data_IF_663914568288
#
_entry.id   IF_663914568288
#
_cell.length_a   1.000
_cell.length_b   1.000
_cell.length_c   1.000
_cell.angle_alpha   90.00
_cell.angle_beta   90.00
_cell.angle_gamma   90.00
#
_symmetry.space_group_name_H-M   'P 1'
#
loop_
_entity.id
_entity.type
_entity.pdbx_description
1 polymer ?
#
# COMPACT_ATOMS: atom_id res chain seq x y z
N UNK A 1 -29.73 43.55 61.75
CA UNK A 1 -29.08 42.33 61.27
C UNK A 1 -28.69 42.01 59.62
N UNK A 2 -27.33 41.81 59.98
CA UNK A 2 -27.06 41.71 58.30
C UNK A 2 -27.31 40.32 57.86
N UNK A 3 -27.72 40.15 56.60
CA UNK A 3 -27.57 38.73 56.11
C UNK A 3 -26.41 38.69 55.28
N UNK A 4 -25.75 37.26 55.24
CA UNK A 4 -24.31 36.92 54.66
C UNK A 4 -24.44 36.17 53.44
N UNK A 5 -23.47 37.10 52.63
CA UNK A 5 -23.27 36.80 51.55
C UNK A 5 -22.83 35.72 51.08
N UNK A 6 -23.92 34.99 50.03
CA UNK A 6 -23.76 33.81 49.73
C UNK A 6 -22.74 33.82 48.19
N UNK A 7 -21.53 33.11 48.57
CA UNK A 7 -20.12 32.87 47.77
C UNK A 7 -20.50 32.02 46.44
N UNK A 8 -20.67 32.69 45.54
CA UNK A 8 -20.95 31.63 44.10
C UNK A 8 -19.99 31.05 43.94
N UNK A 9 -19.83 29.69 43.93
CA UNK A 9 -18.20 28.74 43.20
C UNK A 9 -18.17 29.29 41.66
N UNK A 10 -16.73 29.36 41.28
CA UNK A 10 -16.72 29.68 39.86
C UNK A 10 -17.19 28.31 39.12
N UNK A 11 -17.88 28.51 37.46
CA UNK A 11 -18.17 27.73 36.59
C UNK A 11 -17.06 27.08 36.15
N UNK A 12 -17.13 26.09 36.61
CA UNK A 12 -15.97 24.86 35.46
C UNK A 12 -16.27 25.18 33.77
N UNK A 13 -15.39 26.09 33.72
CA UNK A 13 -15.40 25.57 31.96
C UNK A 13 -15.06 24.34 31.55
N UNK A 14 -16.47 23.97 30.94
CA UNK A 14 -16.53 22.74 30.05
C UNK A 14 -15.82 23.10 28.82
N UNK A 15 -14.05 22.48 29.09
CA UNK A 15 -13.57 21.92 27.94
C UNK A 15 -14.43 21.78 26.52
N UNK A 16 -14.38 22.51 25.48
CA UNK A 16 -14.47 22.66 24.10
C UNK A 16 -14.77 21.73 23.51
N UNK A 17 -15.39 20.62 23.50
CA UNK A 17 -14.73 19.07 22.53
C UNK A 17 -14.30 19.47 21.15
N UNK A 18 -13.28 19.29 21.46
CA UNK A 18 -12.43 19.59 19.93
C UNK A 18 -12.94 18.18 18.78
N UNK A 19 -13.56 18.47 17.78
CA UNK A 19 -13.53 17.69 17.10
C UNK A 19 -13.20 16.30 16.96
N UNK A 20 -12.95 14.70 16.85
CA UNK A 20 -12.41 13.89 16.90
C UNK A 20 -12.45 13.56 15.29
N UNK A 21 -10.86 14.10 14.92
CA UNK A 21 -10.55 13.68 13.44
C UNK A 21 -10.79 12.49 12.82
N UNK A 22 -11.81 12.66 12.03
CA UNK A 22 -11.83 11.43 11.44
C UNK A 22 -10.63 10.36 11.21
N UNK A 23 -10.74 9.11 11.49
CA UNK A 23 -9.73 8.20 11.41
C UNK A 23 -9.05 8.52 9.50
N UNK A 24 -7.97 8.27 9.50
CA UNK A 24 -7.73 8.44 7.69
C UNK A 24 -8.63 7.76 7.05
N UNK A 25 -8.79 8.04 5.88
CA UNK A 25 -9.10 7.59 4.81
C UNK A 25 -8.21 7.05 4.09
N UNK A 26 -6.45 6.90 4.71
CA UNK A 26 -5.54 6.58 3.80
C UNK A 26 -4.71 5.66 4.84
N UNK A 27 -4.06 4.83 4.56
CA UNK A 27 -2.53 4.18 5.70
C UNK A 27 -1.34 4.75 4.76
N UNK A 28 -0.53 5.11 5.40
CA UNK A 28 0.80 5.51 5.03
C UNK A 28 1.95 4.60 5.34
N UNK A 29 2.29 3.88 4.41
CA UNK A 29 3.58 3.23 4.25
C UNK A 29 4.77 4.40 4.12
N UNK A 30 6.18 3.87 4.68
CA UNK A 30 7.10 4.72 4.81
C UNK A 30 8.25 3.75 5.31
N UNK A 31 9.10 3.58 4.10
CA UNK A 31 10.64 3.06 4.78
C UNK A 31 11.82 4.51 4.70
N UNK A 32 11.91 4.19 5.57
CA UNK A 32 13.06 5.30 5.80
C UNK A 32 14.51 5.12 5.39
N UNK A 33 14.76 4.07 5.46
CA UNK A 33 16.15 3.28 5.26
C UNK A 33 16.21 4.07 3.52
N UNK A 34 15.20 3.74 2.50
CA UNK A 34 14.97 3.94 1.37
C UNK A 34 14.79 5.48 0.63
N UNK A 35 14.27 5.99 1.77
CA UNK A 35 13.60 7.45 1.37
C UNK A 35 12.43 7.95 0.77
N UNK A 36 11.44 6.89 0.94
CA UNK A 36 10.19 7.05 0.27
C UNK A 36 9.08 6.55 1.13
N UNK A 37 7.68 7.34 0.95
CA UNK A 37 6.50 6.68 1.43
C UNK A 37 5.42 7.00 0.15
N UNK A 38 4.58 6.21 0.12
CA UNK A 38 3.07 6.19 -0.26
C UNK A 38 1.86 5.35 0.36
N UNK A 39 0.62 5.64 -0.04
CA UNK A 39 -0.28 6.07 0.74
C UNK A 39 -1.36 4.95 -0.30
N UNK A 40 -2.11 4.23 0.74
CA UNK A 40 -2.94 3.31 0.74
C UNK A 40 -3.80 3.86 1.19
N UNK A 41 -5.05 2.77 -0.06
CA UNK A 41 -6.77 3.31 0.81
C UNK A 41 -6.55 2.43 2.21
N UNK A 42 -7.62 2.89 3.21
CA UNK A 42 -7.60 2.06 4.28
C UNK A 42 -8.21 0.55 4.36
N UNK A 43 -8.89 0.31 3.30
CA UNK A 43 -9.51 -1.17 3.25
C UNK A 43 -7.92 -1.85 2.78
N UNK A 44 -7.41 -1.59 2.41
CA UNK A 44 -5.81 -2.38 2.22
C UNK A 44 -5.17 -2.81 3.46
N UNK A 45 -5.90 -2.41 4.37
CA UNK A 45 -5.12 -3.21 5.65
C UNK A 45 -6.03 -4.58 6.52
N UNK A 46 -6.87 -4.56 5.60
CA UNK A 46 -8.06 -5.94 5.73
C UNK A 46 -7.66 -6.81 4.62
N UNK A 47 -6.89 -6.49 3.52
CA UNK A 47 -6.86 -7.19 2.56
C UNK A 47 -4.85 -7.59 2.12
N UNK A 48 -4.61 -7.02 2.89
CA UNK A 48 -2.69 -7.03 2.46
C UNK A 48 -2.07 -7.89 3.99
N UNK A 49 -0.99 -8.70 3.66
CA UNK A 49 0.16 -8.52 4.34
C UNK A 49 1.28 -8.59 3.82
N UNK A 50 2.09 -7.26 4.19
CA UNK A 50 3.26 -6.81 4.16
C UNK A 50 4.46 -7.37 4.12
N UNK A 51 5.08 -8.10 2.88
CA UNK A 51 6.29 -8.74 3.40
C UNK A 51 7.53 -7.68 2.55
N UNK A 52 9.05 -7.63 3.33
CA UNK A 52 9.37 -7.00 2.95
C UNK A 52 10.78 -7.98 2.52
N UNK A 53 11.78 -7.54 1.31
CA UNK A 53 13.14 -8.27 1.13
C UNK A 53 13.84 -7.54 0.85
N UNK A 54 15.42 -7.51 1.28
CA UNK A 54 16.50 -7.01 1.28
C UNK A 54 17.40 -7.71 0.98
N UNK A 55 17.55 -9.33 0.73
CA UNK A 55 18.81 -10.11 0.68
C UNK A 55 18.09 -10.76 -1.50
N UNK A 56 18.78 -10.47 -1.95
CA UNK A 56 19.16 -11.11 -3.07
C UNK A 56 18.07 -11.15 -4.32
N UNK A 57 17.69 -10.60 -4.02
CA UNK A 57 16.18 -10.08 -5.72
C UNK A 57 17.05 -9.88 -6.91
N UNK A 58 17.51 -10.75 -7.76
CA UNK A 58 18.35 -10.61 -8.73
C UNK A 58 19.18 -9.35 -9.19
N UNK A 59 17.62 -8.00 -9.05
CA UNK A 59 18.79 -7.03 -9.68
C UNK A 59 18.50 -5.90 -8.65
N UNK A 60 17.29 -6.02 -7.32
CA UNK A 60 16.88 -4.76 -6.83
C UNK A 60 17.84 -4.84 -5.38
N UNK A 61 17.85 -4.01 -4.59
CA UNK A 61 18.43 -3.69 -3.70
C UNK A 61 17.39 -3.96 -2.64
N UNK A 62 15.84 -3.58 -2.80
CA UNK A 62 15.11 -4.02 -1.75
C UNK A 62 13.59 -3.82 -2.32
N UNK A 63 12.69 -4.75 -1.86
CA UNK A 63 11.33 -5.19 -2.25
C UNK A 63 11.03 -4.89 -1.34
N UNK A 64 9.33 -4.37 -1.64
CA UNK A 64 8.16 -4.18 -0.52
C UNK A 64 6.44 -5.16 -1.38
N UNK A 65 6.48 -6.17 -1.19
CA UNK A 65 5.23 -6.62 -1.35
C UNK A 65 4.00 -6.90 -0.29
N UNK A 66 2.85 -5.88 -1.20
CA UNK A 66 1.50 -5.99 -0.63
C UNK A 66 0.97 -7.38 -1.07
N UNK A 67 1.10 -7.99 -0.12
CA UNK A 67 0.30 -9.80 -0.49
C UNK A 67 -0.88 -9.36 -0.14
N UNK A 68 -1.69 -10.59 -1.29
CA UNK A 68 -3.02 -10.29 -1.05
C UNK A 68 -3.61 -11.19 0.00
N UNK A 69 -4.37 -10.81 0.81
CA UNK A 69 -5.09 -12.26 2.22
C UNK A 69 -6.31 -11.78 1.59
N UNK A 70 -6.73 -12.86 1.84
CA UNK A 70 -7.93 -13.37 2.14
C UNK A 70 -8.99 -14.54 2.76
N UNK A 71 -9.63 -14.31 3.66
CA UNK A 71 -10.39 -15.18 4.73
C UNK A 71 -8.91 -15.92 5.60
N UNK A 72 -7.98 -15.35 5.82
CA UNK A 72 -6.89 -16.23 6.64
C UNK A 72 -5.72 -16.73 5.27
N UNK A 73 -5.80 -17.15 4.10
CA UNK A 73 -5.22 -16.95 3.38
C UNK A 73 -4.60 -16.31 2.51
N UNK A 74 -2.93 -16.31 2.02
CA UNK A 74 -2.37 -15.68 1.51
C UNK A 74 -1.87 -15.89 0.67
N UNK A 75 -1.84 -14.87 -0.43
CA UNK A 75 -1.65 -15.31 -2.21
C UNK A 75 -0.75 -14.58 -2.79
N UNK A 76 -0.21 -14.35 -3.82
CA UNK A 76 0.41 -13.10 -4.32
C UNK A 76 0.43 -11.84 -4.43
N UNK A 77 1.66 -11.11 -4.66
CA UNK A 77 1.41 -9.40 -4.75
C UNK A 77 0.26 -8.90 -5.47
N UNK A 78 -0.68 -7.72 -4.73
CA UNK A 78 -1.52 -7.42 -5.74
C UNK A 78 -0.82 -5.76 -6.13
N UNK A 79 0.60 -5.36 -5.00
CA UNK A 79 1.58 -4.47 -5.68
C UNK A 79 2.74 -4.85 -5.11
N UNK A 80 3.78 -4.70 -6.00
CA UNK A 80 5.07 -4.98 -5.49
C UNK A 80 5.84 -3.31 -5.42
N UNK A 81 6.24 -2.80 -4.39
CA UNK A 81 7.58 -1.47 -4.81
C UNK A 81 8.90 -2.14 -4.48
N UNK A 82 9.70 -1.72 -6.05
CA UNK A 82 11.42 -2.41 -5.91
C UNK A 82 12.40 -1.51 -6.14
N UNK A 83 13.14 -1.34 -5.05
CA UNK A 83 14.21 -0.64 -5.68
C UNK A 83 15.54 -1.05 -5.91
N UNK A 84 15.95 0.06 -7.45
CA UNK A 84 16.94 -0.53 -7.74
C UNK A 84 18.35 -0.11 -7.90
N UNK A 85 19.13 -0.49 -7.95
CA UNK A 85 20.98 0.62 -7.26
C UNK A 85 21.48 0.18 -8.62
N UNK A 86 20.63 1.53 -10.00
CA UNK A 86 21.39 1.61 -11.06
C UNK A 86 20.88 2.67 -11.87
N UNK A 87 21.93 3.27 -12.60
CA UNK A 87 21.42 4.54 -13.27
C UNK A 87 20.22 4.63 -14.73
N UNK A 88 19.79 5.35 -15.08
CA UNK A 88 18.79 5.10 -15.42
C UNK A 88 19.54 5.08 -16.94
N UNK A 89 20.41 4.98 -17.69
CA UNK A 89 21.07 4.94 -18.42
C UNK A 89 21.36 3.06 -18.79
N UNK A 90 21.88 2.69 -17.41
CA UNK A 90 21.58 1.35 -17.41
C UNK A 90 19.97 0.50 -17.36
N UNK A 91 19.00 0.96 -16.51
CA UNK A 91 17.84 0.41 -16.78
C UNK A 91 17.59 0.59 -18.21
N UNK A 92 17.93 1.43 -18.95
CA UNK A 92 17.07 1.82 -20.45
C UNK A 92 17.95 0.69 -21.23
N UNK A 93 19.23 0.28 -20.88
CA UNK A 93 20.09 -0.62 -21.93
C UNK A 93 19.73 -1.88 -21.41
N UNK A 94 19.37 -2.32 -20.34
CA UNK A 94 18.79 -3.70 -20.05
C UNK A 94 17.35 -3.73 -20.48
N UNK A 95 16.71 -3.25 -20.99
CA UNK A 95 15.41 -3.35 -21.38
C UNK A 95 14.17 -3.28 -20.40
N UNK A 96 14.71 -2.52 -19.44
CA UNK A 96 13.45 -2.94 -18.45
C UNK A 96 12.54 -1.60 -18.49
N UNK A 97 12.42 -0.66 -19.62
CA UNK A 97 11.15 0.06 -19.66
C UNK A 97 10.56 -0.60 -20.76
N UNK A 98 10.53 -2.06 -21.56
CA UNK A 98 10.08 -3.08 -21.95
C UNK A 98 9.42 -3.72 -21.26
N UNK A 99 9.67 -4.36 -19.71
CA UNK A 99 9.49 -5.03 -18.79
C UNK A 99 8.00 -4.88 -18.06
N UNK A 100 7.55 -5.78 -17.45
CA UNK A 100 6.53 -5.48 -17.00
C UNK A 100 6.47 -4.48 -15.40
N UNK A 101 7.74 -4.11 -14.87
CA UNK A 101 8.27 -2.80 -14.31
C UNK A 101 8.15 -1.62 -14.53
N UNK A 102 7.68 -1.26 -13.42
CA UNK A 102 6.90 0.62 -14.37
C UNK A 102 7.93 1.40 -12.83
N UNK A 103 8.29 2.08 -13.69
CA UNK A 103 9.44 3.28 -13.33
C UNK A 103 8.59 4.37 -12.52
N UNK A 104 8.98 4.45 -11.61
CA UNK A 104 8.37 5.61 -10.91
C UNK A 104 9.29 7.01 -10.93
N UNK A 105 10.61 6.73 -10.11
CA UNK A 105 11.20 7.67 -9.84
C UNK A 105 12.88 7.55 -9.72
N UNK A 106 14.04 8.29 -9.83
CA UNK A 106 15.05 8.39 -9.84
C UNK A 106 15.83 9.53 -8.68
N UNK A 107 16.66 9.06 -8.23
CA UNK A 107 17.48 9.65 -6.97
C UNK A 107 18.38 9.17 -6.73
N UNK A 108 19.86 9.61 -5.88
CA UNK A 108 20.95 9.17 -6.28
C UNK A 108 21.34 7.76 -6.37
N UNK A 109 21.21 7.40 -7.83
CA UNK A 109 21.69 6.42 -8.53
C UNK A 109 21.02 4.95 -7.84
N UNK A 110 19.78 5.70 -7.97
CA UNK A 110 18.51 4.55 -7.43
C UNK A 110 17.28 4.74 -8.44
N UNK A 111 16.71 3.55 -8.96
CA UNK A 111 15.40 3.59 -9.42
C UNK A 111 14.32 3.39 -8.41
N UNK A 112 13.30 4.10 -8.42
CA UNK A 112 12.17 3.18 -7.67
C UNK A 112 11.32 3.28 -8.82
N UNK A 113 10.47 1.77 -8.65
CA UNK A 113 9.60 1.03 -9.80
C UNK A 113 8.70 0.15 -9.16
N UNK A 114 7.69 -0.22 -9.67
CA UNK A 114 6.56 -0.91 -9.07
C UNK A 114 6.27 -1.91 -10.39
N UNK A 115 5.93 -2.77 -9.75
CA UNK A 115 4.83 -4.32 -10.04
C UNK A 115 3.90 -4.97 -10.16
N UNK A 116 2.80 -5.42 -11.18
CA UNK A 116 1.80 -5.22 -10.73
C UNK A 116 1.22 -7.33 -10.82
N UNK A 117 0.68 -7.65 -10.42
CA UNK A 117 0.34 -9.18 -10.46
C UNK A 117 -0.27 -9.72 -12.05
N UNK A 118 0.58 -10.04 -13.11
CA UNK A 118 0.30 -10.09 -14.93
C UNK A 118 -1.13 -11.55 -14.70
N UNK A 119 -1.30 -12.19 -13.48
CA UNK A 119 -2.52 -12.81 -13.27
C UNK A 119 -3.08 -13.01 -12.53
N UNK A 120 -4.07 -13.57 -12.55
CA UNK A 120 -5.09 -13.82 -10.64
C UNK A 120 -4.24 -15.45 -10.23
N UNK A 121 -3.87 -15.42 -8.95
CA UNK A 121 -3.38 -16.45 -8.43
C UNK A 121 -3.71 -17.94 -8.45
N UNK A 122 -2.57 -18.70 -9.49
CA UNK A 122 -2.55 -20.08 -9.72
C UNK A 122 -3.74 -20.70 -8.66
N UNK A 123 -3.96 -20.48 -8.08
CA UNK A 123 -5.41 -21.24 -6.91
C UNK A 123 -6.72 -21.08 -6.63
N UNK A 124 -6.71 -20.01 -7.84
CA UNK A 124 -8.37 -19.16 -8.07
C UNK A 124 -8.38 -19.83 -9.83
N UNK A 125 -7.95 -20.89 -10.27
CA UNK A 125 -8.13 -21.62 -11.34
C UNK A 125 -8.92 -22.44 -10.88
N UNK A 126 -10.23 -23.02 -11.93
CA UNK A 126 -10.83 -23.78 -11.78
C UNK A 126 -9.88 -25.82 -11.76
N UNK A 127 -10.93 -27.18 -11.37
CA UNK A 127 -10.30 -28.29 -11.23
C UNK A 127 -9.33 -28.19 -12.70
N UNK A 128 -9.38 -27.58 -13.14
CA UNK A 128 -8.98 -28.25 -15.47
C UNK A 128 -7.38 -26.99 -15.54
N UNK A 129 -7.50 -25.92 -15.07
CA UNK A 129 -6.87 -25.00 -14.82
C UNK A 129 -6.69 -23.79 -16.32
N UNK A 130 -7.72 -24.21 -17.14
CA UNK A 130 -8.52 -23.00 -18.34
C UNK A 130 -9.19 -21.92 -18.16
N UNK A 131 -9.59 -22.29 -16.75
CA UNK A 131 -10.20 -20.90 -16.60
C UNK A 131 -10.15 -20.64 -14.65
N UNK A 132 -10.87 -19.17 -14.31
CA UNK A 132 -10.97 -19.31 -12.59
C UNK A 132 -12.17 -19.92 -12.55
N UNK A 133 -12.22 -20.00 -11.15
CA UNK A 133 -13.39 -20.55 -10.74
C UNK A 133 -13.88 -19.32 -9.72
N UNK A 134 -14.64 -18.66 -10.61
CA UNK A 134 -15.50 -17.63 -10.41
C UNK A 134 -16.82 -17.63 -9.50
N UNK A 135 -17.14 -18.88 -8.96
CA UNK A 135 -18.58 -19.43 -8.00
C UNK A 135 -17.63 -19.50 -6.72
N UNK A 136 -16.36 -20.40 -7.05
CA UNK A 136 -15.36 -20.16 -5.35
C UNK A 136 -14.87 -19.07 -5.09
N UNK A 137 -14.43 -18.06 -5.99
CA UNK A 137 -13.54 -17.06 -5.91
C UNK A 137 -14.20 -15.96 -6.37
N UNK A 138 -15.12 -15.78 -6.74
CA UNK A 138 -15.71 -14.52 -7.20
C UNK A 138 -15.64 -13.22 -6.54
N UNK A 139 -15.34 -13.27 -5.33
CA UNK A 139 -15.42 -12.37 -4.04
C UNK A 139 -13.59 -12.46 -4.21
N UNK A 140 -13.11 -12.85 -3.71
CA UNK A 140 -11.22 -12.33 -3.90
C UNK A 140 -11.40 -12.03 -5.09
N UNK A 141 -11.42 -12.55 -6.29
CA UNK A 141 -11.32 -12.03 -7.57
C UNK A 141 -11.86 -10.23 -7.84
N UNK A 142 -12.87 -10.09 -7.53
CA UNK A 142 -13.41 -8.39 -7.58
C UNK A 142 -12.53 -7.81 -6.63
N UNK A 143 -12.19 -8.15 -5.32
CA UNK A 143 -11.92 -7.62 -4.35
C UNK A 143 -10.33 -7.56 -4.80
N UNK A 144 -9.77 -8.21 -5.38
CA UNK A 144 -7.78 -8.11 -6.35
C UNK A 144 -7.86 -7.77 -7.09
N UNK A 145 -9.25 -7.72 -7.98
CA UNK A 145 -9.27 -6.48 -9.36
C UNK A 145 -9.34 -5.21 -9.07
N UNK A 146 -10.27 -4.35 -8.06
CA UNK A 146 -10.35 -3.75 -7.20
C UNK A 146 -9.21 -3.27 -6.94
N UNK A 147 -8.16 -3.81 -6.33
CA UNK A 147 -7.36 -3.61 -5.76
C UNK A 147 -6.80 -2.62 -6.63
N UNK A 148 -5.86 -3.61 -7.79
CA UNK A 148 -4.90 -3.70 -8.30
C UNK A 148 -5.56 -2.73 -9.74
N UNK A 149 -6.55 -2.94 -10.28
CA UNK A 149 -7.32 -1.61 -11.51
C UNK A 149 -7.55 -0.26 -10.95
N UNK A 150 -8.17 -0.45 -9.60
CA UNK A 150 -8.90 1.18 -9.37
C UNK A 150 -8.03 1.53 -8.37
N UNK A 151 -7.16 1.12 -7.39
CA UNK A 151 -6.62 1.86 -6.31
C UNK A 151 -5.13 1.79 -6.81
N UNK A 152 -4.62 1.27 -7.08
CA UNK A 152 -2.86 1.34 -7.57
C UNK A 152 -2.79 2.60 -8.23
N UNK A 153 -3.60 2.84 -9.85
CA UNK A 153 -3.00 3.55 -9.79
C UNK A 153 -3.49 5.27 -9.18
N UNK A 154 -3.88 5.44 -8.42
CA UNK A 154 -4.15 6.38 -7.47
C UNK A 154 -3.10 6.40 -6.42
N UNK A 155 -2.87 5.08 -6.11
CA UNK A 155 -1.88 5.02 -4.43
C UNK A 155 -0.45 5.72 -5.66
N UNK A 156 0.40 4.82 -6.43
CA UNK A 156 1.38 5.05 -7.17
C UNK A 156 1.68 6.69 -7.39
N UNK A 157 0.43 7.53 -7.55
CA UNK A 157 0.60 9.24 -7.49
C UNK A 157 1.11 9.09 -6.37
N UNK A 158 0.72 9.04 -5.57
CA UNK A 158 1.54 9.46 -4.02
C UNK A 158 2.83 9.20 -3.07
N UNK A 159 3.21 8.17 -4.50
CA UNK A 159 4.46 7.77 -4.26
C UNK A 159 5.18 9.23 -4.08
N UNK A 160 6.26 9.37 -2.72
CA UNK A 160 6.68 10.84 -2.31
C UNK A 160 8.23 9.99 -2.09
N UNK A 161 9.71 10.25 -2.59
CA UNK A 161 10.44 10.65 -2.45
C UNK A 161 10.71 12.04 -0.80
N UNK A 162 11.79 11.18 -0.21
CA UNK A 162 12.28 11.64 1.76
C UNK A 162 13.39 12.27 1.36
#
# INVERSE_FOLDING_TARGET
MKPIARIKKPAVQRNRSVPRAGSPRTLLYRNSKYGFSIRLPRRWKCYTVIRRSSRQLDDAEYAVYFLFKYKGKIYESALTLLVYRMTLKKWIEEGYDESPIIRMAVRNGRIYAYALPSELPEEFLNAKGDDYDYKRYGRPIRILSSMVNDDVPKIVKTFKLR
#
